data_IF_007165338090
#
_entry.id   IF_007165338090
#
_cell.length_a   1.000
_cell.length_b   1.000
_cell.length_c   1.000
_cell.angle_alpha   90.00
_cell.angle_beta   90.00
_cell.angle_gamma   90.00
#
_symmetry.space_group_name_H-M   'P 1'
#
loop_
_entity.id
_entity.type
_entity.pdbx_description
1 polymer ?
#
# COMPACT_ATOMS: atom_id res chain seq x y z
N UNK A 1 10.39 -7.45 7.63
CA UNK A 1 9.33 -7.47 8.53
C UNK A 1 8.30 -7.36 7.00
N UNK A 2 6.81 -7.97 7.57
CA UNK A 2 6.23 -7.66 7.28
C UNK A 2 4.36 -7.22 7.75
N UNK A 3 3.93 -6.36 7.52
CA UNK A 3 3.24 -5.99 8.29
C UNK A 3 1.58 -6.06 7.71
N UNK A 4 0.49 -6.52 7.60
CA UNK A 4 -0.78 -6.85 6.96
C UNK A 4 -1.86 -6.18 8.08
N UNK A 5 -1.74 -5.71 8.88
CA UNK A 5 -3.11 -5.45 9.99
C UNK A 5 -4.14 -4.31 9.21
N UNK A 6 -4.56 -4.35 10.03
CA UNK A 6 -5.77 -3.32 9.48
C UNK A 6 -4.79 -1.82 10.18
N UNK A 7 -5.33 -0.49 9.80
CA UNK A 7 -4.75 0.52 10.21
C UNK A 7 -5.40 0.92 11.12
N UNK A 8 -6.97 0.98 11.33
CA UNK A 8 -7.69 1.32 12.45
C UNK A 8 -7.73 0.05 13.75
N UNK A 9 -6.35 -0.46 13.39
CA UNK A 9 -6.32 -1.49 14.55
C UNK A 9 -4.78 -1.44 14.91
N UNK A 10 -3.89 -0.25 14.66
CA UNK A 10 -2.72 -0.32 14.73
C UNK A 10 -1.90 1.22 14.72
N UNK A 11 -0.58 1.11 15.46
CA UNK A 11 -0.35 2.62 15.46
C UNK A 11 1.06 2.62 14.77
N UNK A 12 1.70 3.07 13.48
CA UNK A 12 2.80 3.11 13.09
C UNK A 12 3.75 3.11 13.79
N UNK A 13 3.85 3.63 14.62
CA UNK A 13 5.09 4.53 15.74
C UNK A 13 5.42 2.99 16.18
N UNK A 14 4.32 2.36 16.70
CA UNK A 14 4.76 0.76 17.96
C UNK A 14 5.21 -0.04 16.75
N UNK A 15 4.72 -0.22 15.57
CA UNK A 15 4.95 -1.45 14.43
C UNK A 15 6.35 -0.46 13.79
N UNK A 16 7.19 0.07 13.90
CA UNK A 16 8.37 1.22 13.14
C UNK A 16 8.91 0.49 14.63
N UNK A 17 8.74 0.80 15.71
CA UNK A 17 9.56 0.64 16.74
C UNK A 17 9.61 -1.08 17.06
N UNK A 18 8.59 -1.49 16.74
CA UNK A 18 8.75 -3.76 16.64
C UNK A 18 10.06 -3.63 15.60
N UNK A 19 9.95 -3.17 14.99
CA UNK A 19 10.52 -3.70 13.64
C UNK A 19 11.97 -3.07 13.74
N UNK A 20 12.05 -1.92 14.57
CA UNK A 20 13.58 -1.42 15.23
C UNK A 20 14.27 -2.68 16.05
N UNK A 21 13.56 -2.67 17.01
CA UNK A 21 13.73 -3.63 17.97
C UNK A 21 14.21 -4.86 17.25
N UNK A 22 13.67 -5.22 16.01
CA UNK A 22 13.95 -6.88 15.74
C UNK A 22 15.32 -6.58 15.26
N UNK A 23 15.93 -5.53 14.78
CA UNK A 23 17.12 -5.47 13.84
C UNK A 23 17.24 -5.38 12.37
N UNK A 24 16.20 -5.78 11.87
CA UNK A 24 15.65 -6.31 10.99
C UNK A 24 15.95 -4.70 10.07
N UNK A 25 16.36 -4.25 8.90
CA UNK A 25 16.03 -3.14 8.28
C UNK A 25 15.15 -3.40 7.29
N UNK A 26 15.01 -4.38 6.39
CA UNK A 26 14.12 -4.25 5.74
C UNK A 26 12.59 -4.50 6.13
N UNK A 27 11.54 -2.98 5.77
CA UNK A 27 10.13 -3.24 6.22
C UNK A 27 9.60 -3.35 5.05
N UNK A 28 7.95 -4.14 4.50
CA UNK A 28 7.08 -3.87 3.63
C UNK A 28 5.68 -3.45 4.48
N UNK A 29 5.03 -3.44 4.00
CA UNK A 29 3.44 -2.75 4.86
C UNK A 29 2.77 -3.03 3.25
N UNK A 30 2.19 -3.68 3.74
CA UNK A 30 0.39 -3.68 2.85
C UNK A 30 -0.16 -2.57 3.29
N UNK A 31 -0.64 -1.84 1.73
CA UNK A 31 -1.05 -0.49 1.90
C UNK A 31 -2.60 -0.64 1.63
N UNK A 32 -2.79 0.89 1.38
CA UNK A 32 -4.38 1.02 1.15
C UNK A 32 -4.39 1.76 0.18
N UNK A 33 -5.43 1.60 -0.84
CA UNK A 33 -5.32 2.67 -1.65
C UNK A 33 -5.85 3.96 -2.15
N UNK A 34 -6.29 4.01 -0.42
CA UNK A 34 -6.91 5.27 -0.57
C UNK A 34 -5.98 6.55 -0.27
N UNK A 35 -4.66 6.63 -0.53
CA UNK A 35 -3.37 7.29 -0.72
C UNK A 35 -2.78 7.62 -1.82
N UNK A 36 -3.19 6.97 -2.85
CA UNK A 36 -3.24 6.56 -4.12
C UNK A 36 -3.99 7.98 -5.09
N UNK A 37 -3.29 8.41 -6.02
CA UNK A 37 -3.43 10.01 -6.38
C UNK A 37 -4.79 9.84 -7.87
N UNK A 38 -6.12 10.21 -7.37
CA UNK A 38 -6.93 10.55 -8.93
C UNK A 38 -6.78 11.56 -9.81
N UNK A 39 -5.81 12.42 -9.31
CA UNK A 39 -4.93 13.52 -10.29
C UNK A 39 -3.78 14.07 -8.86
N UNK A 40 -2.93 15.07 -9.92
CA UNK A 40 -1.68 15.11 -9.11
C UNK A 40 -2.14 15.66 -7.71
N UNK A 41 -1.63 15.39 -6.55
CA UNK A 41 -1.61 15.86 -5.54
C UNK A 41 -3.48 15.76 -4.93
N UNK A 42 -4.12 14.72 -5.24
CA UNK A 42 -5.88 14.75 -4.75
C UNK A 42 -5.53 13.32 -4.63
N UNK A 43 -5.51 12.58 -3.59
CA UNK A 43 -5.85 11.36 -3.25
C UNK A 43 -7.40 10.69 -3.33
N UNK A 44 -7.26 9.92 -3.22
CA UNK A 44 -8.55 8.81 -3.46
C UNK A 44 -9.97 9.23 -2.37
N UNK A 45 -8.99 8.92 -0.88
CA UNK A 45 -10.05 9.17 0.19
C UNK A 45 -10.31 10.78 0.64
N UNK A 46 -9.63 11.37 -0.30
CA UNK A 46 -10.08 13.28 0.23
C UNK A 46 -11.14 13.33 -0.77
N UNK A 47 -11.66 12.58 -2.19
CA UNK A 47 -13.27 12.68 -3.00
C UNK A 47 -14.31 12.66 -2.29
N UNK A 48 -15.26 13.52 -2.65
CA UNK A 48 -16.65 13.82 -2.25
C UNK A 48 -17.54 12.62 -2.20
N UNK A 49 -17.33 11.50 -2.73
CA UNK A 49 -17.54 10.31 -3.57
C UNK A 49 -17.28 9.32 -2.61
N UNK A 50 -16.17 9.32 -1.92
CA UNK A 50 -15.56 8.34 -0.97
C UNK A 50 -16.32 7.48 -0.23
N UNK A 51 -16.60 6.51 -0.04
CA UNK A 51 -17.27 5.70 0.81
C UNK A 51 -17.08 5.90 2.24
N UNK A 52 -18.48 6.32 2.60
CA UNK A 52 -17.73 7.05 4.46
C UNK A 52 -17.38 5.83 5.05
N UNK A 53 -17.79 4.77 4.69
CA UNK A 53 -17.63 2.92 5.54
C UNK A 53 -15.93 2.50 5.70
N UNK A 54 -15.34 3.06 4.49
CA UNK A 54 -14.06 2.83 4.53
C UNK A 54 -13.01 3.67 4.63
N UNK A 55 -13.78 5.52 5.40
CA UNK A 55 -13.14 6.37 5.24
C UNK A 55 -11.59 6.60 6.44
N UNK A 56 -12.29 6.04 7.38
CA UNK A 56 -11.19 5.64 8.57
C UNK A 56 -10.12 4.79 8.63
N UNK A 57 -10.43 3.80 7.56
CA UNK A 57 -9.30 3.03 7.35
C UNK A 57 -7.69 3.67 6.42
N UNK A 58 -9.03 4.00 5.44
CA UNK A 58 -8.16 4.56 4.29
C UNK A 58 -7.15 6.08 5.26
N UNK A 59 -8.08 6.64 5.38
CA UNK A 59 -7.19 7.48 6.17
C UNK A 59 -6.39 7.37 6.95
N UNK A 60 -6.22 6.46 8.28
CA UNK A 60 -5.10 6.02 8.90
C UNK A 60 -4.22 5.19 7.99
N UNK A 61 -4.54 4.61 6.96
CA UNK A 61 -3.23 4.10 5.88
C UNK A 61 -2.52 5.14 5.51
N UNK A 62 -3.35 6.23 5.24
CA UNK A 62 -2.55 7.35 4.53
C UNK A 62 -1.71 8.28 5.16
N UNK A 63 -2.50 8.01 6.91
CA UNK A 63 -1.36 8.50 7.84
C UNK A 63 -0.50 7.74 7.75
N UNK A 64 -0.21 6.80 8.34
CA UNK A 64 0.95 5.61 8.04
C UNK A 64 1.88 6.04 6.70
N UNK A 65 1.42 5.54 5.68
CA UNK A 65 2.32 6.29 4.41
C UNK A 65 3.07 7.59 4.82
N UNK A 66 2.58 8.62 5.32
CA UNK A 66 3.22 10.25 5.32
C UNK A 66 3.66 9.66 6.76
N UNK A 67 3.61 9.14 7.31
CA UNK A 67 5.21 8.55 9.11
C UNK A 67 5.92 7.84 8.65
N UNK A 68 5.50 6.98 7.55
CA UNK A 68 7.24 6.08 6.80
C UNK A 68 7.70 7.29 6.16
N UNK A 69 7.09 7.92 5.55
CA UNK A 69 8.06 9.17 4.60
C UNK A 69 8.64 10.05 5.33
N UNK A 70 8.73 9.91 6.72
CA UNK A 70 9.43 10.81 7.39
C UNK A 70 10.86 9.96 8.03
N UNK A 71 10.92 8.54 7.86
CA UNK A 71 11.52 7.70 8.16
C UNK A 71 13.20 7.49 7.50
N UNK A 72 14.15 7.22 7.43
CA UNK A 72 15.05 7.56 6.93
C UNK A 72 15.89 6.06 7.25
N UNK A 73 15.90 5.14 8.28
CA UNK A 73 17.09 4.29 8.73
C UNK A 73 16.11 3.20 8.95
N UNK A 74 15.00 2.87 7.80
CA UNK A 74 14.19 1.56 8.06
C UNK A 74 14.51 1.74 6.01
N UNK A 75 14.73 0.52 5.39
CA UNK A 75 14.36 -0.12 3.98
C UNK A 75 13.02 0.31 3.40
N UNK A 76 12.25 1.13 3.86
CA UNK A 76 10.55 0.70 4.08
C UNK A 76 9.90 0.78 2.95
N UNK A 77 9.30 -0.12 2.66
CA UNK A 77 8.08 -0.04 1.09
C UNK A 77 6.32 -0.13 1.49
N UNK A 78 5.88 0.51 0.39
CA UNK A 78 4.59 0.77 0.78
C UNK A 78 4.32 0.48 -0.41
N UNK A 79 3.26 -1.16 0.01
CA UNK A 79 2.50 -1.57 -1.56
C UNK A 79 1.09 -1.20 -1.53
N UNK A 80 0.61 -0.20 -2.02
CA UNK A 80 -0.92 0.10 -1.73
C UNK A 80 -1.55 -0.86 -3.28
N UNK A 81 -2.59 -1.44 -2.65
CA UNK A 81 -3.24 -2.17 -3.69
C UNK A 81 -4.07 -1.53 -4.77
N UNK A 82 -5.20 -1.93 -5.33
CA UNK A 82 -6.12 -1.35 -6.26
C UNK A 82 -7.68 -0.98 -5.27
N UNK A 83 -8.14 -0.03 -6.20
CA UNK A 83 -9.12 0.37 -5.13
C UNK A 83 -10.00 -1.14 -4.59
N UNK A 84 -10.32 -2.16 -5.75
CA UNK A 84 -11.14 -3.39 -5.45
C UNK A 84 -9.88 -4.44 -5.62
N UNK A 85 -9.79 -4.46 -4.07
CA UNK A 85 -9.03 -5.58 -3.67
C UNK A 85 -9.50 -6.92 -2.63
N UNK A 86 -9.27 -8.24 -3.69
CA UNK A 86 -10.38 -9.03 -3.52
C UNK A 86 -9.20 -10.13 -3.84
N UNK A 87 -10.12 -11.39 -3.74
CA UNK A 87 -9.61 -12.84 -3.48
C UNK A 87 -10.11 -13.14 -5.19
N UNK A 88 -9.51 -13.72 -5.83
CA UNK A 88 -9.51 -13.88 -7.23
C UNK A 88 -8.67 -14.89 -8.10
N UNK A 89 -8.49 -14.37 -9.55
CA UNK A 89 -7.30 -15.50 -10.08
C UNK A 89 -5.68 -14.69 -9.93
N UNK A 90 -5.01 -15.81 -10.24
CA UNK A 90 -3.14 -15.43 -10.11
C UNK A 90 -3.04 -15.13 -11.85
N UNK A 91 -3.38 -14.47 -11.94
CA UNK A 91 -2.65 -14.20 -13.46
C UNK A 91 -1.40 -14.34 -13.88
N UNK A 92 -0.66 -13.21 -12.93
CA UNK A 92 0.57 -12.76 -13.16
C UNK A 92 0.70 -11.49 -14.22
N UNK A 93 -0.60 -11.16 -14.50
CA UNK A 93 -0.75 -10.73 -16.00
C UNK A 93 -1.10 -8.82 -14.79
N UNK A 94 -0.34 -7.74 -14.92
CA UNK A 94 -0.69 -6.83 -14.27
C UNK A 94 0.15 -5.42 -14.63
N UNK A 95 0.10 -4.30 -13.95
CA UNK A 95 0.51 -3.07 -14.16
C UNK A 95 0.84 -2.87 -13.02
N UNK A 96 2.50 -2.24 -12.87
CA UNK A 96 2.88 -1.66 -11.88
C UNK A 96 2.98 -0.25 -11.97
N UNK A 97 2.96 0.77 -10.49
CA UNK A 97 2.57 2.29 -10.37
C UNK A 97 2.70 2.98 -9.74
N UNK A 98 3.00 4.05 -9.57
CA UNK A 98 3.78 4.44 -8.18
C UNK A 98 2.87 5.39 -7.32
N UNK A 99 2.32 6.57 -7.68
CA UNK A 99 1.74 7.39 -6.61
C UNK A 99 -0.04 7.19 -7.52
N UNK A 100 -0.11 7.47 -8.53
CA UNK A 100 -1.34 7.42 -9.34
C UNK A 100 -1.95 6.02 -9.24
N UNK A 101 -3.58 6.31 -9.02
CA UNK A 101 -5.11 4.95 -9.06
C UNK A 101 -4.40 4.42 -10.31
N UNK A 102 -4.13 3.06 -10.40
CA UNK A 102 -3.96 2.41 -11.30
C UNK A 102 -6.00 1.90 -12.02
N UNK A 103 -6.25 2.33 -12.51
CA UNK A 103 -7.90 1.94 -13.11
C UNK A 103 -7.61 1.70 -14.90
N UNK A 104 -9.03 0.85 -14.94
CA UNK A 104 -8.72 -0.10 -16.90
C UNK A 104 -10.35 0.55 -16.89
N UNK A 105 -11.07 -0.15 -17.90
CA UNK A 105 -12.77 -0.02 -18.16
C UNK A 105 -13.31 -0.77 -17.03
N UNK A 106 -12.73 -1.66 -16.59
CA UNK A 106 -13.52 -2.46 -15.18
C UNK A 106 -12.72 -1.86 -14.23
N UNK A 107 -12.98 -0.78 -14.23
CA UNK A 107 -12.28 -0.12 -12.73
C UNK A 107 -10.88 -0.56 -12.48
N UNK A 108 -10.19 -0.17 -11.13
CA UNK A 108 -9.50 -0.45 -10.35
C UNK A 108 -9.86 -1.83 -9.32
N UNK A 109 -8.58 -2.47 -9.72
CA UNK A 109 -8.74 -3.99 -9.20
C UNK A 109 -7.53 -4.52 -9.60
N UNK A 110 -7.27 -5.71 -8.40
CA UNK A 110 -6.47 -6.43 -7.90
C UNK A 110 -6.73 -7.77 -7.65
N UNK A 111 -6.15 -8.66 -7.94
CA UNK A 111 -6.81 -10.02 -6.69
C UNK A 111 -5.60 -10.52 -6.02
N UNK A 112 -5.96 -11.00 -5.03
CA UNK A 112 -4.96 -11.07 -3.29
C UNK A 112 -3.82 -11.89 -3.98
N UNK A 113 -4.08 -12.93 -4.96
CA UNK A 113 -2.45 -13.79 -5.70
C UNK A 113 -1.81 -12.78 -6.17
N UNK A 114 -2.32 -12.31 -7.39
CA UNK A 114 -1.17 -10.97 -8.28
C UNK A 114 -0.81 -10.07 -7.21
N UNK A 115 -1.47 -9.55 -6.30
CA UNK A 115 -0.94 -8.64 -5.57
C UNK A 115 -0.05 -9.49 -4.28
N UNK A 116 -0.14 -10.34 -4.19
CA UNK A 116 0.91 -11.31 -3.04
C UNK A 116 2.52 -12.02 -4.27
N UNK A 117 2.41 -12.01 -5.51
CA UNK A 117 3.31 -12.27 -6.37
C UNK A 117 3.94 -10.81 -6.62
N UNK A 118 3.57 -9.75 -6.42
CA UNK A 118 4.31 -8.61 -6.32
C UNK A 118 5.02 -8.49 -4.68
N UNK A 119 4.00 -8.54 -4.24
CA UNK A 119 4.73 -8.56 -2.49
C UNK A 119 6.21 -9.40 -2.45
N UNK A 120 5.79 -10.42 -2.78
CA UNK A 120 6.86 -11.29 -2.86
C UNK A 120 7.95 -11.19 -3.66
N UNK A 121 8.12 -10.69 -4.67
CA UNK A 121 8.94 -10.21 -5.55
C UNK A 121 9.59 -9.42 -5.22
N UNK A 122 9.21 -8.25 -4.62
CA UNK A 122 9.88 -6.51 -3.86
C UNK A 122 10.17 -7.41 -2.43
N UNK A 123 9.66 -8.36 -1.65
CA UNK A 123 11.06 -9.21 -0.91
C UNK A 123 11.91 -9.44 -1.44
N UNK A 124 12.60 -10.83 -2.25
CA UNK A 124 13.05 -11.02 -2.81
C UNK A 124 14.07 -10.49 -4.09
N UNK A 125 14.00 -9.87 -4.29
CA UNK A 125 14.38 -8.69 -5.23
C UNK A 125 13.88 -6.73 -5.46
N UNK A 126 14.64 -6.45 -4.05
CA UNK A 126 13.89 -4.92 -3.41
C UNK A 126 14.44 -4.20 -5.00
N UNK A 127 13.27 -2.93 -5.14
CA UNK A 127 13.20 -2.25 -6.51
C UNK A 127 12.65 -0.79 -5.67
N UNK A 128 11.80 -1.02 -4.85
CA UNK A 128 11.56 0.44 -4.17
C UNK A 128 11.60 1.00 -3.00
N UNK A 129 12.85 0.71 -2.70
CA UNK A 129 13.25 1.13 -1.38
C UNK A 129 12.75 2.50 -0.97
N UNK A 130 12.37 2.86 0.44
CA UNK A 130 11.43 3.83 1.08
C UNK A 130 10.78 4.74 -0.01
N UNK A 131 10.10 4.04 -0.40
CA UNK A 131 8.88 4.50 -1.56
C UNK A 131 7.72 3.45 -1.34
N UNK A 132 6.57 4.63 -1.71
CA UNK A 132 5.04 3.79 -2.45
C UNK A 132 5.18 3.58 -3.16
N UNK A 133 4.85 2.50 -4.21
CA UNK A 133 4.08 2.05 -4.99
C UNK A 133 2.76 1.18 -5.26
N UNK A 134 1.89 0.76 -6.92
CA UNK A 134 0.88 0.19 -6.52
C UNK A 134 0.88 -0.69 -7.51
N UNK A 135 -0.01 -1.46 -7.40
CA UNK A 135 -0.60 -2.44 -8.36
C UNK A 135 -2.07 -2.67 -9.12
N UNK A 136 -2.06 -3.00 -10.50
CA UNK A 136 -3.20 -3.00 -10.42
C UNK A 136 -3.60 -3.67 -12.04
N UNK A 137 -4.55 -4.00 -12.46
CA UNK A 137 -4.92 -4.39 -14.03
C UNK A 137 -5.19 -3.52 -14.62
#
# INVERSE_FOLDING_TARGET
>A
VVSSVHFTASDPDTLIAAVRASGVKRYLVVGGAGSLEVAPGKRLVDAPEFPAIYKAEAQKGADFLDTLRTISDLDWTFLSPSALFTAGERTGAFRLGKDALLSSDNGSSISFEDYAIVMAGEIETPRHIRQRFTVGY
#
